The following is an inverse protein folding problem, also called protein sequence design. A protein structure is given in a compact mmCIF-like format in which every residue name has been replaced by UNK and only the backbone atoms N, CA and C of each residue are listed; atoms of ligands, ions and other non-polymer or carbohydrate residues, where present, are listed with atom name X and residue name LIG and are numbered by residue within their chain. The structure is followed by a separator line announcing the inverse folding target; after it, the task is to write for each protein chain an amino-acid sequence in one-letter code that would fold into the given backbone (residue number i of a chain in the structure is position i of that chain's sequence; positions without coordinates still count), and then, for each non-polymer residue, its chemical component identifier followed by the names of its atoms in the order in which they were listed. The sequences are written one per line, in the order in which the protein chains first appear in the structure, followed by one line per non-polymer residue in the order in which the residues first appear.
data_IF_767344218101
#
_entry.id   IF_767344218101
#
_cell.length_a   1.000
_cell.length_b   1.000
_cell.length_c   1.000
_cell.angle_alpha   90.00
_cell.angle_beta   90.00
_cell.angle_gamma   90.00
#
_symmetry.space_group_name_H-M   'P 1'
#
loop_
_entity.id
_entity.type
_entity.pdbx_description
1 polymer ?
#
# COMPACT_ATOMS: atom_id res chain seq x y z
N UNK A 1 12.92 -9.53 -44.66
CA UNK A 1 11.85 -9.00 -46.17
C UNK A 1 12.98 -7.81 -46.68
N UNK A 2 13.42 -7.66 -47.58
CA UNK A 2 14.02 -6.72 -48.47
C UNK A 2 14.30 -6.09 -49.64
N UNK A 3 13.74 -4.34 -49.12
CA UNK A 3 13.19 -3.35 -49.87
C UNK A 3 14.74 -2.75 -50.32
N UNK A 4 14.71 -2.80 -51.29
CA UNK A 4 15.74 -2.40 -52.46
C UNK A 4 14.94 -0.87 -52.63
N UNK A 5 15.99 0.56 -52.28
CA UNK A 5 15.88 1.25 -52.76
C UNK A 5 17.23 2.37 -53.60
N UNK A 6 16.92 1.79 -55.15
CA UNK A 6 17.79 2.06 -55.95
C UNK A 6 19.16 1.34 -55.79
N UNK A 7 20.00 2.14 -55.95
CA UNK A 7 21.70 0.88 -55.44
C UNK A 7 21.36 0.36 -54.02
N UNK A 8 20.97 1.25 -53.16
CA UNK A 8 21.20 0.83 -51.77
C UNK A 8 20.03 -0.63 -51.50
N UNK A 9 20.44 -1.66 -51.02
CA UNK A 9 19.55 -2.82 -50.44
C UNK A 9 19.45 -2.27 -49.13
N UNK A 10 17.74 -2.49 -48.76
CA UNK A 10 17.75 -2.29 -47.03
C UNK A 10 17.43 -3.89 -46.58
N UNK A 11 18.22 -4.47 -45.79
CA UNK A 11 17.49 -6.01 -44.63
C UNK A 11 16.46 -5.38 -43.65
N UNK A 12 15.77 -5.75 -43.39
CA UNK A 12 14.88 -5.90 -42.64
C UNK A 12 14.60 -7.23 -42.42
N UNK A 13 15.65 -7.30 -41.21
CA UNK A 13 15.42 -8.80 -40.24
C UNK A 13 14.05 -8.89 -39.58
N UNK A 14 13.51 -9.82 -39.81
CA UNK A 14 12.03 -9.89 -39.29
C UNK A 14 12.76 -11.23 -38.02
N UNK A 15 11.78 -11.27 -37.12
CA UNK A 15 11.58 -12.55 -36.11
C UNK A 15 11.85 -13.48 -36.90
N UNK A 16 12.79 -15.05 -36.36
CA UNK A 16 12.55 -16.05 -37.51
C UNK A 16 11.17 -16.70 -37.41
N UNK A 17 10.24 -17.49 -38.34
CA UNK A 17 9.20 -18.35 -37.76
C UNK A 17 9.54 -19.06 -37.28
N UNK A 18 10.64 -20.02 -36.97
CA UNK A 18 10.59 -21.32 -36.31
C UNK A 18 10.70 -21.21 -35.03
N UNK A 19 12.25 -20.38 -34.88
CA UNK A 19 12.00 -19.74 -33.15
C UNK A 19 11.33 -18.80 -32.46
N UNK A 20 10.54 -18.15 -33.32
CA UNK A 20 10.62 -16.84 -32.82
C UNK A 20 10.86 -15.92 -32.01
N UNK A 21 12.64 -16.00 -32.06
CA UNK A 21 13.19 -14.88 -31.03
C UNK A 21 13.95 -15.64 -30.29
N UNK A 22 13.46 -16.81 -29.81
CA UNK A 22 14.30 -17.75 -28.55
C UNK A 22 15.27 -18.02 -28.83
N UNK A 23 16.04 -18.16 -30.22
CA UNK A 23 16.75 -18.60 -30.62
C UNK A 23 17.79 -20.26 -30.17
N UNK A 24 16.43 -20.74 -29.42
CA UNK A 24 16.00 -22.71 -29.51
C UNK A 24 15.05 -22.69 -29.90
N UNK A 25 14.63 -24.12 -30.20
CA UNK A 25 13.63 -24.60 -30.76
C UNK A 25 13.58 -26.33 -29.70
N UNK A 26 12.40 -26.52 -29.44
CA UNK A 26 11.98 -27.69 -28.77
C UNK A 26 11.03 -28.65 -29.57
N UNK A 27 11.27 -29.68 -29.64
CA UNK A 27 10.27 -31.05 -29.97
C UNK A 27 9.09 -31.15 -29.27
N UNK A 28 7.91 -31.64 -30.12
CA UNK A 28 6.85 -31.33 -29.09
C UNK A 28 6.78 -32.51 -28.05
N UNK A 29 7.20 -33.68 -28.53
CA UNK A 29 7.23 -34.67 -27.44
C UNK A 29 7.90 -34.14 -26.41
N UNK A 30 8.96 -33.44 -26.29
CA UNK A 30 9.90 -32.78 -25.41
C UNK A 30 9.55 -31.59 -24.61
N UNK A 31 8.55 -30.48 -24.91
CA UNK A 31 8.06 -30.02 -24.07
C UNK A 31 7.58 -29.77 -23.00
N UNK A 32 7.94 -29.09 -21.71
CA UNK A 32 7.40 -29.24 -20.34
C UNK A 32 5.82 -29.06 -20.60
N UNK A 33 5.25 -30.21 -19.89
CA UNK A 33 3.91 -30.05 -19.53
C UNK A 33 3.28 -29.34 -18.71
N UNK A 34 3.88 -28.50 -18.21
CA UNK A 34 3.29 -27.57 -17.25
C UNK A 34 3.56 -25.91 -17.60
N UNK A 35 4.78 -25.72 -18.54
CA UNK A 35 4.61 -24.56 -18.99
C UNK A 35 4.36 -24.30 -20.41
N UNK A 36 4.51 -25.51 -21.25
CA UNK A 36 4.45 -25.88 -22.68
C UNK A 36 5.56 -25.09 -23.36
N UNK A 37 6.57 -25.09 -22.78
CA UNK A 37 7.77 -24.44 -23.24
C UNK A 37 7.75 -23.00 -23.01
N UNK A 38 6.96 -22.80 -22.87
CA UNK A 38 6.88 -20.88 -22.26
C UNK A 38 8.03 -20.38 -21.37
N UNK A 39 8.69 -21.72 -20.48
CA UNK A 39 9.60 -21.43 -19.15
C UNK A 39 9.34 -20.76 -17.79
N UNK A 40 7.71 -20.31 -17.92
CA UNK A 40 7.30 -19.13 -17.24
C UNK A 40 5.83 -20.61 -16.30
N UNK A 41 5.41 -20.26 -15.72
CA UNK A 41 4.54 -20.68 -14.82
C UNK A 41 3.94 -20.12 -14.12
N UNK A 42 2.05 -19.56 -14.08
CA UNK A 42 1.12 -18.88 -13.02
C UNK A 42 0.93 -19.34 -11.64
N UNK A 43 1.99 -18.71 -10.73
CA UNK A 43 1.96 -19.45 -9.05
C UNK A 43 0.73 -18.12 -8.41
N UNK A 44 0.02 -18.71 -7.12
CA UNK A 44 -0.68 -18.10 -6.31
C UNK A 44 0.17 -18.65 -5.00
N UNK A 45 0.99 -17.51 -4.71
CA UNK A 45 1.22 -17.35 -3.23
C UNK A 45 1.16 -16.04 -2.29
N UNK A 46 0.86 -16.70 -1.23
CA UNK A 46 0.83 -15.74 -0.08
C UNK A 46 1.50 -15.43 0.64
N UNK A 47 1.48 -13.93 0.82
CA UNK A 47 3.04 -13.04 1.30
C UNK A 47 1.93 -12.44 3.23
N UNK A 48 2.70 -13.12 3.86
CA UNK A 48 1.83 -12.47 5.30
C UNK A 48 3.16 -10.77 5.68
N UNK A 49 2.09 -10.07 5.50
CA UNK A 49 2.90 -8.88 5.45
C UNK A 49 2.33 -8.00 7.49
N UNK A 50 3.48 -7.88 7.83
CA UNK A 50 3.33 -7.55 9.59
C UNK A 50 3.18 -5.99 9.57
N UNK A 51 2.27 -5.50 10.10
CA UNK A 51 1.68 -3.73 10.60
C UNK A 51 2.14 -3.54 11.83
N UNK A 52 3.38 -3.19 11.90
CA UNK A 52 3.75 -2.44 13.52
C UNK A 52 3.15 -1.79 13.87
N UNK A 53 2.82 -1.69 15.02
CA UNK A 53 2.25 -0.74 16.01
C UNK A 53 2.78 0.92 15.62
N UNK A 54 1.94 1.85 15.23
CA UNK A 54 2.33 3.26 14.96
C UNK A 54 3.11 3.62 13.67
N UNK A 55 3.17 2.43 12.56
CA UNK A 55 3.80 2.80 11.27
C UNK A 55 2.31 3.71 10.73
N UNK A 56 3.09 5.01 10.11
CA UNK A 56 2.51 6.01 9.73
C UNK A 56 2.25 5.64 7.85
N UNK A 57 1.39 6.52 7.81
CA UNK A 57 0.81 6.27 6.30
C UNK A 57 2.02 6.72 5.17
N UNK A 58 2.37 5.82 4.29
CA UNK A 58 3.23 5.75 2.93
C UNK A 58 4.49 5.17 3.43
N UNK A 59 4.41 4.37 4.57
CA UNK A 59 5.31 3.24 4.74
C UNK A 59 5.39 2.32 4.09
N UNK A 60 6.63 1.69 3.50
CA UNK A 60 6.96 0.74 2.15
C UNK A 60 7.82 -0.07 3.47
N UNK A 61 6.67 -1.32 2.97
CA UNK A 61 7.13 -2.80 3.40
C UNK A 61 7.78 -3.45 2.03
N UNK A 62 9.08 -3.85 2.06
CA UNK A 62 9.69 -4.61 0.45
C UNK A 62 9.67 -6.31 0.67
N UNK A 63 9.18 -6.74 -0.19
CA UNK A 63 9.30 -8.21 -0.58
C UNK A 63 10.54 -8.55 -1.49
N UNK A 64 11.60 -8.67 -1.25
CA UNK A 64 13.16 -8.72 -2.25
C UNK A 64 12.36 -10.12 -3.34
N UNK A 65 12.25 -9.95 -4.83
CA UNK A 65 12.47 -11.15 -5.34
C UNK A 65 10.86 -11.89 -5.76
N UNK A 66 10.10 -11.28 -4.71
CA UNK A 66 8.62 -11.87 -4.77
C UNK A 66 7.77 -11.34 -5.81
N UNK A 67 8.50 -10.30 -6.93
CA UNK A 67 7.82 -10.05 -8.31
C UNK A 67 7.89 -11.32 -9.42
N UNK A 68 7.13 -10.68 -10.45
CA UNK A 68 7.35 -11.51 -12.19
C UNK A 68 8.45 -11.56 -12.19
N UNK A 69 8.69 -12.99 -12.18
CA UNK A 69 10.29 -13.95 -12.91
C UNK A 69 10.06 -14.68 -14.76
N UNK A 70 11.11 -13.92 -15.17
CA UNK A 70 11.50 -14.51 -16.91
C UNK A 70 12.06 -14.80 -16.83
N UNK A 71 12.59 -15.99 -17.72
CA UNK A 71 14.37 -16.43 -18.08
C UNK A 71 14.86 -15.14 -18.33
N UNK A 72 16.00 -15.52 -18.08
CA UNK A 72 17.23 -14.58 -18.08
C UNK A 72 17.07 -12.90 -17.37
N UNK A 73 15.84 -12.52 -16.64
CA UNK A 73 15.91 -11.21 -15.85
C UNK A 73 15.94 -11.44 -14.36
N UNK A 74 16.47 -10.69 -13.28
CA UNK A 74 16.34 -11.20 -12.14
C UNK A 74 14.90 -10.57 -11.92
N UNK A 75 14.35 -11.24 -11.00
CA UNK A 75 12.64 -11.24 -10.39
C UNK A 75 12.52 -9.63 -9.60
N UNK A 76 11.35 -8.98 -10.11
CA UNK A 76 11.41 -7.47 -9.09
C UNK A 76 10.47 -7.81 -7.82
N UNK A 77 10.36 -6.52 -6.93
CA UNK A 77 9.99 -6.73 -5.70
C UNK A 77 8.79 -6.38 -5.83
N UNK A 78 7.98 -7.04 -4.33
CA UNK A 78 7.20 -6.49 -4.25
C UNK A 78 6.98 -5.65 -2.97
N UNK A 79 6.29 -4.20 -3.16
CA UNK A 79 6.52 -3.08 -2.41
C UNK A 79 5.11 -3.03 -1.65
N UNK A 80 4.57 -2.94 -0.67
CA UNK A 80 3.45 -2.69 -0.21
C UNK A 80 2.97 -1.45 0.49
N UNK A 81 3.12 -0.41 0.55
CA UNK A 81 2.44 0.69 0.44
C UNK A 81 1.28 0.96 1.64
N UNK A 82 1.36 1.30 2.88
CA UNK A 82 0.31 0.90 3.94
C UNK A 82 0.10 2.56 3.78
N UNK A 83 -1.45 2.51 3.47
CA UNK A 83 -2.54 3.37 3.78
C UNK A 83 -3.18 3.74 4.98
N UNK A 84 -3.00 4.72 5.37
CA UNK A 84 -3.95 5.02 6.68
C UNK A 84 -5.85 5.44 5.95
N UNK A 85 -6.50 4.53 6.40
CA UNK A 85 -8.01 4.61 6.45
C UNK A 85 -8.71 5.72 7.43
N UNK A 86 -9.48 6.67 6.69
CA UNK A 86 -10.21 7.60 7.60
C UNK A 86 -11.18 7.10 8.39
N UNK A 87 -10.61 7.56 9.88
CA UNK A 87 -11.81 7.23 10.84
C UNK A 87 -12.43 8.21 11.50
N UNK A 88 -14.17 7.50 12.07
CA UNK A 88 -14.84 8.54 11.64
C UNK A 88 -14.76 9.27 12.85
N UNK A 89 -14.28 9.21 14.09
CA UNK A 89 -13.74 9.85 15.22
C UNK A 89 -12.91 10.51 15.28
N UNK A 90 -11.30 10.35 14.38
CA UNK A 90 -10.22 10.44 14.92
C UNK A 90 -9.59 10.71 13.85
N UNK A 91 -8.67 11.91 13.82
CA UNK A 91 -8.20 12.58 12.90
C UNK A 91 -6.57 12.01 12.94
N UNK A 92 -5.48 11.28 12.64
CA UNK A 92 -4.57 11.01 13.02
C UNK A 92 -3.14 12.21 12.55
N UNK A 93 -2.61 12.83 13.52
CA UNK A 93 -1.70 13.59 13.17
C UNK A 93 -0.10 13.47 13.60
N UNK A 94 0.54 12.63 12.58
CA UNK A 94 1.96 12.24 13.61
C UNK A 94 2.04 11.04 14.67
N UNK A 95 1.66 11.57 16.07
CA UNK A 95 1.75 10.74 16.79
C UNK A 95 0.45 11.05 17.74
N UNK A 96 -0.38 11.96 17.20
CA UNK A 96 -1.51 12.37 18.36
C UNK A 96 -2.49 12.20 17.53
N UNK A 97 -3.79 11.92 17.79
CA UNK A 97 -4.90 11.76 17.51
C UNK A 97 -5.88 12.78 17.91
N UNK A 98 -6.41 13.33 17.13
CA UNK A 98 -7.35 14.51 17.35
C UNK A 98 -8.57 14.18 17.42
N UNK A 99 -9.45 14.83 18.27
CA UNK A 99 -11.02 14.72 18.23
C UNK A 99 -11.62 15.68 18.24
N UNK A 100 -13.04 15.70 17.41
CA UNK A 100 -13.70 17.02 17.47
C UNK A 100 -14.87 16.82 18.17
N UNK A 101 -14.80 17.43 19.54
CA UNK A 101 -15.64 17.01 20.58
C UNK A 101 -16.78 18.63 20.61
N UNK A 102 -17.85 18.30 20.34
CA UNK A 102 -19.39 18.71 20.52
C UNK A 102 -19.83 18.87 21.82
N UNK A 103 -19.75 20.10 22.70
CA UNK A 103 -19.91 20.27 24.24
C UNK A 103 -21.17 21.35 24.40
N UNK A 104 -22.14 21.21 25.18
CA UNK A 104 -23.16 22.32 25.71
C UNK A 104 -22.39 23.78 26.31
N UNK A 105 -23.06 24.53 25.78
CA UNK A 105 -22.74 25.90 26.53
C UNK A 105 -22.69 25.44 27.70
N UNK A 106 -23.75 25.08 28.44
CA UNK A 106 -23.78 24.75 29.93
C UNK A 106 -22.25 24.23 30.20
N UNK A 107 -22.48 23.10 29.71
CA UNK A 107 -21.02 22.61 29.68
C UNK A 107 -19.63 23.06 30.16
N UNK A 108 -19.29 23.87 28.45
CA UNK A 108 -18.38 25.37 28.58
C UNK A 108 -18.41 26.31 29.19
N UNK A 109 -19.40 26.65 30.23
CA UNK A 109 -19.13 28.00 31.64
C UNK A 109 -19.05 27.28 32.76
N UNK A 110 -20.12 26.39 32.95
CA UNK A 110 -20.65 25.57 34.25
C UNK A 110 -19.25 24.72 34.69
N UNK A 111 -18.97 23.72 34.01
CA UNK A 111 -18.02 23.17 33.92
C UNK A 111 -18.65 21.54 33.84
N UNK A 112 -18.26 20.14 33.95
CA UNK A 112 -18.74 19.04 33.09
C UNK A 112 -18.10 17.60 33.00
N UNK A 113 -17.96 16.93 32.39
CA UNK A 113 -17.54 15.85 32.62
C UNK A 113 -17.95 15.67 30.81
N UNK A 114 -16.90 15.08 29.95
CA UNK A 114 -17.20 14.78 28.46
C UNK A 114 -16.83 13.25 28.34
N UNK A 115 -17.43 12.08 27.90
CA UNK A 115 -16.56 11.05 27.37
C UNK A 115 -16.74 10.83 26.17
N UNK A 116 -15.23 10.54 25.80
CA UNK A 116 -14.90 9.87 24.39
C UNK A 116 -14.54 8.39 24.75
N UNK A 117 -15.25 7.83 23.08
CA UNK A 117 -15.13 6.53 23.29
C UNK A 117 -13.45 6.43 22.53
N UNK A 118 -12.50 5.61 22.98
CA UNK A 118 -11.10 5.54 22.14
C UNK A 118 -10.80 4.21 21.13
N UNK A 119 -9.69 4.31 20.52
CA UNK A 119 -9.93 3.48 19.80
C UNK A 119 -9.69 1.89 20.26
N UNK A 120 -9.31 1.61 21.91
CA UNK A 120 -9.61 0.67 22.33
C UNK A 120 -10.34 -0.07 23.17
N UNK A 121 -11.56 0.41 22.85
CA UNK A 121 -13.27 0.38 23.70
C UNK A 121 -13.26 1.26 24.78
N UNK A 122 -12.18 1.91 25.27
CA UNK A 122 -12.30 2.26 26.40
C UNK A 122 -12.87 3.81 26.08
N UNK A 123 -13.79 3.57 27.38
CA UNK A 123 -14.16 5.35 27.85
C UNK A 123 -13.11 6.23 28.53
N UNK A 124 -12.76 7.55 27.82
CA UNK A 124 -11.67 8.54 28.70
C UNK A 124 -13.12 9.72 28.97
N UNK A 125 -12.77 9.60 30.34
CA UNK A 125 -13.47 11.15 31.06
C UNK A 125 -12.76 12.07 30.90
N UNK A 126 -13.20 13.25 30.03
CA UNK A 126 -12.70 14.47 29.84
C UNK A 126 -13.30 15.51 31.41
N UNK A 127 -12.42 15.84 32.22
CA UNK A 127 -13.33 16.56 33.39
C UNK A 127 -12.61 18.15 32.45
N UNK A 128 -13.99 18.91 32.67
CA UNK A 128 -13.96 20.39 32.81
C UNK A 128 -14.19 20.74 34.03
N UNK A 129 -13.32 21.67 34.53
CA UNK A 129 -13.14 22.83 35.68
C UNK A 129 -14.53 23.93 35.71
N UNK A 130 -15.58 24.01 36.52
CA UNK A 130 -15.80 25.36 36.84
C UNK A 130 -14.86 26.67 36.50
N UNK A 131 -15.82 27.99 35.50
CA UNK A 131 -14.35 28.40 35.40
C UNK A 131 -13.56 28.62 34.90
N UNK A 132 -13.13 27.09 34.45
CA UNK A 132 -12.11 27.19 32.95
C UNK A 132 -12.93 27.59 31.39
N UNK A 133 -13.08 28.81 31.15
CA UNK A 133 -13.91 29.21 29.81
C UNK A 133 -12.94 28.18 28.76
N UNK A 134 -14.00 27.33 28.36
CA UNK A 134 -13.90 26.68 26.85
C UNK A 134 -14.15 27.87 25.90
N UNK A 135 -13.22 28.50 24.88
CA UNK A 135 -13.85 28.90 23.85
C UNK A 135 -14.34 27.90 22.78
N UNK A 136 -14.83 28.34 21.56
CA UNK A 136 -14.85 27.48 20.43
C UNK A 136 -14.02 27.18 19.66
N UNK A 137 -13.38 25.96 19.61
CA UNK A 137 -12.28 25.94 18.84
C UNK A 137 -10.74 25.66 20.08
N UNK A 138 -11.34 26.29 21.00
CA UNK A 138 -10.15 25.83 21.97
C UNK A 138 -9.78 24.16 22.12
N UNK A 139 -8.32 23.87 22.54
CA UNK A 139 -7.39 22.54 22.01
C UNK A 139 -7.36 22.28 23.28
N UNK A 140 -7.49 21.25 24.24
CA UNK A 140 -7.50 20.29 25.10
C UNK A 140 -6.51 19.40 25.19
N UNK A 141 -5.52 18.81 25.29
CA UNK A 141 -4.50 17.80 25.29
C UNK A 141 -4.94 17.25 26.55
N UNK A 142 -4.94 15.30 26.50
CA UNK A 142 -4.97 14.38 27.25
C UNK A 142 -3.43 13.30 27.06
N UNK A 143 -2.82 14.11 28.20
CA UNK A 143 -1.61 13.23 27.81
C UNK A 143 -1.34 11.62 28.09
N UNK A 144 -0.74 11.26 27.08
CA UNK A 144 -0.67 9.41 27.39
C UNK A 144 -1.39 8.84 26.83
N UNK A 145 -2.76 9.24 26.12
CA UNK A 145 -3.73 8.57 25.16
C UNK A 145 -3.98 9.20 23.40
#
# INVERSE_FOLDING_TARGET
MMRQMGPMIQRFQTICPDCQGEGETIRDRDRCKRCMGKKTVVERKVLHVHVDRGVKSGHKIEFRGEGDQMPGVLAGDVVFEIEQKPHPRFQRKDDDLFYHAEIDLLTALAGGQIYIEHLDDRWLTVNIYPGEPITPGAIKVIKGQ
#
